data_IF_371261147605
#
_entry.id   IF_371261147605
#
_cell.length_a   1.000
_cell.length_b   1.000
_cell.length_c   1.000
_cell.angle_alpha   90.00
_cell.angle_beta   90.00
_cell.angle_gamma   90.00
#
_symmetry.space_group_name_H-M   'P 1'
#
loop_
_entity.id
_entity.type
_entity.pdbx_description
1 polymer ?
#
# COMPACT_ATOMS: atom_id res chain seq x y z
N UNK A 1 0.70 7.15 9.90
CA UNK A 1 -0.06 8.28 10.85
C UNK A 1 -1.48 8.17 11.43
N UNK A 2 -1.92 7.35 10.45
CA UNK A 2 -3.69 7.17 10.30
C UNK A 2 -4.03 7.12 11.16
N UNK A 3 -3.65 6.17 12.49
CA UNK A 3 -3.64 5.45 13.76
C UNK A 3 -3.39 6.78 15.00
N UNK A 4 -2.94 7.74 14.45
CA UNK A 4 -2.57 8.63 15.65
C UNK A 4 -4.09 9.50 16.12
N UNK A 5 -4.39 9.56 17.27
CA UNK A 5 -5.37 9.74 18.12
C UNK A 5 -5.58 11.35 17.65
N UNK A 6 -4.58 12.20 17.68
CA UNK A 6 -4.83 13.81 17.41
C UNK A 6 -4.19 13.70 16.08
N UNK A 7 -4.95 14.59 15.49
CA UNK A 7 -4.65 15.23 13.95
C UNK A 7 -3.28 15.80 14.29
N UNK A 8 -2.52 15.17 13.16
CA UNK A 8 -0.99 15.95 12.94
C UNK A 8 -0.93 17.06 12.14
N UNK A 9 -0.51 18.18 12.67
CA UNK A 9 -0.44 18.99 11.81
C UNK A 9 0.22 18.91 10.60
N UNK A 10 -0.14 19.19 9.19
CA UNK A 10 1.07 19.03 8.22
C UNK A 10 2.25 19.49 8.05
N UNK A 11 2.72 20.82 8.87
CA UNK A 11 4.30 20.80 8.89
C UNK A 11 5.11 19.56 9.58
N UNK A 12 4.61 19.12 10.34
CA UNK A 12 4.99 18.39 11.10
C UNK A 12 4.99 16.88 10.11
N UNK A 13 4.04 16.31 9.49
CA UNK A 13 4.27 15.64 8.37
C UNK A 13 4.85 15.84 6.81
N UNK A 14 4.98 16.90 6.59
CA UNK A 14 5.87 17.83 6.18
C UNK A 14 7.51 17.30 6.44
N UNK A 15 7.91 17.72 7.72
CA UNK A 15 9.30 17.68 8.45
C UNK A 15 9.13 16.19 8.24
N UNK A 16 8.70 15.46 8.96
CA UNK A 16 8.60 13.64 8.68
C UNK A 16 9.35 13.01 7.56
N UNK A 17 8.15 13.47 6.26
CA UNK A 17 8.86 13.05 5.57
C UNK A 17 10.13 13.60 4.57
N UNK A 18 10.56 15.00 4.99
CA UNK A 18 11.25 15.44 4.99
C UNK A 18 12.71 14.61 5.00
N UNK A 19 12.66 14.68 6.50
CA UNK A 19 13.91 13.92 7.16
C UNK A 19 13.89 12.31 7.08
N UNK A 20 12.81 11.72 6.75
CA UNK A 20 12.92 10.23 6.14
C UNK A 20 14.13 9.97 4.77
N UNK A 21 13.49 11.40 3.93
CA UNK A 21 14.15 11.27 2.52
C UNK A 21 15.98 11.83 2.83
N UNK A 22 15.85 12.58 3.98
CA UNK A 22 17.35 12.93 4.26
C UNK A 22 17.96 12.00 4.96
N UNK A 23 17.46 11.20 5.60
CA UNK A 23 17.99 9.76 6.38
C UNK A 23 18.41 9.17 5.01
N UNK A 24 18.09 8.44 3.88
CA UNK A 24 18.92 8.46 2.49
C UNK A 24 17.62 7.25 1.73
N UNK A 25 16.44 7.37 2.75
CA UNK A 25 15.16 6.25 1.99
C UNK A 25 14.72 7.19 0.64
N UNK A 26 14.88 6.22 -0.54
CA UNK A 26 14.80 6.42 -2.02
C UNK A 26 12.97 6.34 -2.13
N UNK A 27 12.61 5.86 -1.24
CA UNK A 27 11.11 5.64 -1.45
C UNK A 27 10.29 6.42 0.00
N UNK A 28 9.36 7.44 -0.07
CA UNK A 28 8.81 7.28 0.66
C UNK A 28 7.21 8.12 0.73
N UNK A 29 6.76 7.12 1.29
CA UNK A 29 5.00 7.04 0.65
C UNK A 29 4.52 8.22 1.42
N UNK A 30 4.30 9.78 0.86
CA UNK A 30 3.26 10.65 1.19
C UNK A 30 2.77 10.91 2.19
N UNK A 31 1.38 10.24 1.46
CA UNK A 31 -0.10 10.40 1.92
C UNK A 31 -0.78 9.80 1.39
N UNK A 32 -2.29 9.69 1.44
CA UNK A 32 -3.15 9.12 0.98
C UNK A 32 -4.57 9.87 0.58
N UNK A 33 -4.80 9.74 -0.93
CA UNK A 33 -5.64 10.21 -0.65
C UNK A 33 -7.45 9.73 -0.95
N UNK A 34 -7.18 9.02 0.06
CA UNK A 34 -8.86 8.21 1.07
C UNK A 34 -9.37 9.52 1.27
N UNK A 35 -11.02 9.04 1.37
CA UNK A 35 -11.93 10.00 2.12
C UNK A 35 -11.24 11.18 3.21
N UNK A 36 -11.06 12.03 3.34
CA UNK A 36 -11.28 12.39 4.70
C UNK A 36 -12.48 12.42 5.86
N UNK A 37 -13.36 12.21 5.55
CA UNK A 37 -14.89 11.24 6.10
C UNK A 37 -14.35 10.03 6.66
N UNK A 38 -13.66 9.48 6.20
CA UNK A 38 -13.04 8.13 6.66
C UNK A 38 -11.45 7.92 7.40
N UNK A 39 -10.89 9.03 7.04
CA UNK A 39 -9.54 8.86 7.64
C UNK A 39 -9.47 10.44 7.72
N UNK A 40 -9.79 11.34 8.62
CA UNK A 40 -9.58 12.72 8.71
C UNK A 40 -8.48 13.51 8.97
N UNK A 41 -7.28 12.60 9.18
CA UNK A 41 -5.47 12.64 9.25
C UNK A 41 -5.22 13.08 7.63
N UNK A 42 -5.78 12.21 7.04
CA UNK A 42 -5.45 12.45 5.58
C UNK A 42 -6.20 13.59 4.98
N UNK A 43 -6.88 14.27 5.54
CA UNK A 43 -7.29 15.31 4.87
C UNK A 43 -6.66 16.57 4.11
N UNK A 44 -5.42 16.67 4.45
CA UNK A 44 -4.72 17.78 3.98
C UNK A 44 -3.36 16.60 3.17
N UNK A 45 -3.70 16.15 2.38
CA UNK A 45 -3.21 15.43 1.48
C UNK A 45 -2.82 16.46 0.19
N UNK A 46 -3.28 16.92 -0.31
CA UNK A 46 -3.30 17.97 -1.28
C UNK A 46 -1.89 18.89 -1.15
N UNK A 47 -2.51 19.12 0.32
CA UNK A 47 -1.11 20.59 1.06
C UNK A 47 0.26 19.88 1.10
N UNK A 48 0.17 18.37 2.02
CA UNK A 48 1.56 17.49 2.37
C UNK A 48 2.47 17.81 0.34
N UNK A 49 1.53 17.21 -0.45
CA UNK A 49 2.02 16.77 -1.62
C UNK A 49 2.81 18.12 -2.43
N UNK A 50 2.01 19.47 -2.10
CA UNK A 50 2.43 20.76 -2.27
C UNK A 50 3.68 21.16 -1.89
N UNK A 51 3.52 21.26 -0.44
CA UNK A 51 4.74 21.63 0.64
C UNK A 51 6.12 20.93 0.45
N UNK A 52 5.87 19.52 0.26
CA UNK A 52 6.86 18.54 1.01
C UNK A 52 8.12 19.16 -0.53
N UNK A 53 9.34 19.12 0.21
CA UNK A 53 10.38 19.40 -0.56
C UNK A 53 11.02 18.46 -0.88
N UNK A 54 10.67 18.37 -2.66
CA UNK A 54 10.85 16.97 -3.17
C UNK A 54 13.06 16.78 -3.13
N UNK A 55 13.57 15.59 -2.75
CA UNK A 55 14.65 15.38 -2.84
C UNK A 55 15.21 14.91 -4.21
N UNK A 56 16.36 15.39 -4.85
CA UNK A 56 16.41 14.51 -6.25
C UNK A 56 16.85 13.26 -5.55
N UNK A 57 16.40 12.37 -6.60
CA UNK A 57 16.48 10.71 -6.95
C UNK A 57 15.34 9.66 -5.27
N UNK A 58 14.68 10.65 -4.81
CA UNK A 58 13.53 10.67 -3.80
C UNK A 58 12.42 9.74 -4.90
N UNK A 59 11.68 9.08 -4.43
CA UNK A 59 10.10 8.98 -4.98
C UNK A 59 9.54 9.04 -4.11
N UNK A 60 8.05 9.96 -3.82
CA UNK A 60 7.16 10.20 -3.34
C UNK A 60 5.63 9.49 -3.42
N UNK A 61 5.27 8.22 -3.51
CA UNK A 61 4.55 7.60 -3.97
C UNK A 61 3.03 8.22 -3.29
N UNK A 62 1.88 7.93 -3.35
CA UNK A 62 0.81 8.32 -2.58
C UNK A 62 -0.75 6.90 -2.96
N UNK A 63 -1.03 6.74 -2.10
CA UNK A 63 -2.23 6.15 -2.22
C UNK A 63 -3.24 6.42 -2.78
N UNK A 64 -4.05 5.65 -3.43
CA UNK A 64 -5.28 6.56 -4.27
C UNK A 64 -6.23 4.91 -4.68
N UNK A 65 -7.49 5.03 -3.80
CA UNK A 65 -8.13 4.50 -3.63
C UNK A 65 -9.28 4.25 -4.77
N UNK A 66 -9.22 5.02 -5.93
CA UNK A 66 -10.46 5.16 -6.62
C UNK A 66 -9.97 6.33 -7.49
N UNK A 67 -10.67 6.69 -8.64
CA UNK A 67 -10.21 7.43 -9.85
C UNK A 67 -10.27 9.05 -9.28
N UNK A 68 -11.24 9.32 -8.20
CA UNK A 68 -11.57 10.49 -7.98
C UNK A 68 -10.23 10.95 -6.83
N UNK A 69 -10.01 9.87 -5.73
CA UNK A 69 -8.16 10.16 -5.35
C UNK A 69 -7.26 9.93 -6.36
N UNK A 70 -7.35 9.82 -7.05
CA UNK A 70 -6.59 9.51 -8.41
C UNK A 70 -6.50 10.73 -9.18
N UNK A 71 -7.07 11.25 -9.30
CA UNK A 71 -7.19 12.37 -10.31
C UNK A 71 -6.12 14.01 -9.28
N UNK A 72 -7.05 13.73 -7.93
CA UNK A 72 -6.69 14.61 -6.67
C UNK A 72 -4.93 14.27 -6.65
N UNK A 73 -4.64 13.51 -7.07
CA UNK A 73 -3.06 13.00 -6.94
C UNK A 73 -2.47 13.66 -7.61
N UNK A 74 -3.11 13.50 -9.14
CA UNK A 74 -1.91 13.98 -10.22
C UNK A 74 -2.27 15.14 -10.10
N UNK A 75 -3.51 15.94 -9.67
CA UNK A 75 -3.49 17.32 -9.31
C UNK A 75 -2.73 18.21 -8.80
N UNK A 76 -1.93 17.51 -7.52
CA UNK A 76 -1.28 17.53 -6.39
C UNK A 76 0.33 17.46 -6.58
N UNK A 77 0.17 16.66 -7.81
CA UNK A 77 1.49 16.67 -8.38
C UNK A 77 1.92 15.31 -8.26
N UNK A 78 1.76 14.05 -7.52
CA UNK A 78 1.92 12.93 -7.39
C UNK A 78 2.58 12.11 -8.77
N UNK A 79 4.03 11.49 -8.90
CA UNK A 79 4.28 10.74 -9.80
C UNK A 79 4.31 9.41 -9.71
N UNK A 80 3.72 8.81 -8.78
CA UNK A 80 3.70 7.32 -8.43
C UNK A 80 2.61 7.25 -7.48
N UNK A 81 1.89 5.99 -7.82
CA UNK A 81 0.59 5.58 -7.18
C UNK A 81 0.72 4.62 -6.57
N UNK A 82 -0.01 4.35 -5.19
CA UNK A 82 -0.50 2.64 -4.88
C UNK A 82 -1.41 2.57 -4.91
N UNK A 83 -1.79 1.17 -5.15
CA UNK A 83 -3.60 0.93 -4.77
C UNK A 83 -3.44 -0.30 -3.80
N UNK A 84 -4.59 -0.66 -3.32
CA UNK A 84 -4.38 -2.23 -2.30
C UNK A 84 -5.31 -3.08 -2.61
N UNK A 85 -5.06 -4.29 -2.38
CA UNK A 85 -6.57 -5.28 -1.94
C UNK A 85 -5.95 -5.86 -0.51
N UNK A 86 -6.21 -6.89 -0.74
CA UNK A 86 -6.39 -7.94 0.55
C UNK A 86 -6.88 -9.43 0.05
N UNK A 87 -5.90 -10.30 1.11
CA UNK A 87 -6.04 -11.46 1.06
C UNK A 87 -7.01 -12.54 1.88
N UNK A 88 -7.80 -11.41 2.22
CA UNK A 88 -9.20 -11.95 3.32
C UNK A 88 -10.58 -10.94 2.98
N UNK A 89 -11.40 -12.07 2.46
CA UNK A 89 -12.15 -11.51 2.45
C UNK A 89 -13.41 -10.71 3.20
N UNK A 90 -13.17 -11.15 4.34
CA UNK A 90 -13.55 -10.45 5.71
C UNK A 90 -12.98 -8.94 6.17
N UNK A 91 -11.32 -9.21 5.57
CA UNK A 91 -10.73 -7.39 5.66
C UNK A 91 -11.41 -6.56 4.49
N UNK A 92 -11.56 -7.55 3.79
CA UNK A 92 -11.98 -6.19 2.70
C UNK A 92 -13.18 -5.55 2.98
N UNK A 93 -14.19 -6.80 3.28
CA UNK A 93 -15.58 -5.99 3.39
C UNK A 93 -15.49 -5.29 4.50
N UNK A 94 -14.65 -5.17 5.54
CA UNK A 94 -14.27 -4.28 7.04
C UNK A 94 -13.58 -3.36 6.65
N UNK A 95 -12.87 -3.23 5.73
CA UNK A 95 -12.09 -1.94 5.42
C UNK A 95 -12.50 -1.20 4.13
N UNK A 96 -12.70 -1.57 3.29
CA UNK A 96 -13.00 -0.85 2.30
C UNK A 96 -14.26 -1.07 1.44
N UNK A 97 -15.56 -2.20 1.97
CA UNK A 97 -16.97 -2.14 2.00
C UNK A 97 -16.98 -2.73 0.90
N UNK A 98 -16.47 -4.20 0.32
CA UNK A 98 -16.45 -4.67 -0.58
C UNK A 98 -15.83 -5.66 -0.85
N UNK A 99 -15.84 -7.61 -1.52
CA UNK A 99 -15.35 -8.48 -1.86
C UNK A 99 -14.23 -8.09 -2.40
N UNK A 100 -12.75 -8.89 -1.84
CA UNK A 100 -11.72 -9.03 -2.75
C UNK A 100 -11.73 -8.72 -4.22
N UNK A 101 -12.56 -9.86 -4.80
CA UNK A 101 -12.97 -9.96 -6.39
C UNK A 101 -13.39 -7.80 -7.45
N UNK A 102 -14.53 -7.59 -5.95
CA UNK A 102 -14.95 -5.79 -6.30
C UNK A 102 -13.85 -5.00 -6.29
N UNK A 103 -12.75 -5.18 -5.20
CA UNK A 103 -11.55 -4.12 -4.93
C UNK A 103 -10.43 -4.52 -5.84
N UNK A 104 -10.38 -5.53 -6.86
CA UNK A 104 -9.64 -5.89 -7.91
C UNK A 104 -10.47 -5.01 -9.11
N UNK A 105 -11.42 -4.84 -9.37
CA UNK A 105 -12.13 -4.37 -10.37
C UNK A 105 -12.81 -2.66 -9.78
N UNK A 106 -12.05 -2.66 -8.62
CA UNK A 106 -12.03 -0.62 -8.71
C UNK A 106 -10.72 -0.10 -8.43
N UNK A 107 -9.91 -1.04 -8.44
CA UNK A 107 -8.72 -0.88 -8.39
C UNK A 107 -8.26 0.02 -10.29
N UNK A 108 -8.87 -1.66 -11.28
CA UNK A 108 -8.43 -1.18 -13.04
C UNK A 108 -8.43 -0.20 -13.11
N UNK A 109 -9.58 0.48 -13.09
CA UNK A 109 -9.37 2.42 -13.70
C UNK A 109 -8.44 2.84 -13.32
N UNK A 110 -7.91 2.84 -11.84
CA UNK A 110 -7.01 3.73 -10.95
C UNK A 110 -5.25 3.61 -11.99
N UNK A 111 -5.16 2.07 -12.06
CA UNK A 111 -4.04 1.68 -12.75
C UNK A 111 -4.31 1.88 -13.90
N UNK A 112 -5.09 1.68 -14.54
CA UNK A 112 -5.23 2.24 -16.22
C UNK A 112 -5.13 3.23 -16.89
N UNK A 113 -5.43 4.31 -15.77
CA UNK A 113 -5.65 5.99 -16.11
C UNK A 113 -4.18 6.09 -15.65
N UNK A 114 -3.64 5.83 -14.43
CA UNK A 114 -1.81 5.95 -14.42
C UNK A 114 -0.81 5.42 -15.21
N UNK A 115 -0.83 4.50 -15.90
CA UNK A 115 -0.01 3.86 -16.69
C UNK A 115 -0.59 4.80 -17.81
N UNK A 116 -1.71 5.08 -18.11
CA UNK A 116 -2.19 6.17 -19.49
C UNK A 116 -1.11 7.22 -19.70
N UNK A 117 -0.69 7.91 -18.12
CA UNK A 117 0.02 8.95 -17.81
C UNK A 117 1.18 8.87 -17.48
N UNK A 118 1.95 7.65 -17.84
CA UNK A 118 3.38 7.07 -17.87
C UNK A 118 3.90 6.73 -15.90
N UNK A 119 3.01 7.15 -15.32
CA UNK A 119 2.82 6.80 -13.85
C UNK A 119 3.01 5.24 -13.33
N UNK A 120 4.02 5.08 -12.45
CA UNK A 120 4.11 3.68 -11.74
C UNK A 120 2.94 3.44 -11.01
N UNK A 121 2.98 2.48 -10.79
CA UNK A 121 1.63 2.41 -9.79
C UNK A 121 2.09 1.09 -9.34
N UNK A 122 1.81 0.60 -7.51
CA UNK A 122 2.57 -0.25 -7.08
C UNK A 122 1.52 -0.72 -6.40
N UNK A 123 1.48 -2.23 -5.91
CA UNK A 123 0.09 -2.99 -5.40
C UNK A 123 0.63 -3.20 -3.82
N UNK A 124 -0.63 -2.74 -3.30
CA UNK A 124 -0.18 -3.60 -1.61
C UNK A 124 -1.48 -5.07 -1.73
N UNK A 125 -0.74 -5.89 -0.97
CA UNK A 125 -1.90 -7.08 -0.47
C UNK A 125 -1.96 -7.37 0.67
N UNK A 126 -2.86 -6.82 1.56
CA UNK A 126 -3.13 -6.55 3.33
C UNK A 126 -3.12 -8.21 3.45
N UNK A 127 -3.23 -8.40 4.77
CA UNK A 127 -3.51 -10.34 4.89
C UNK A 127 -2.81 -11.19 4.76
N UNK A 128 -1.51 -11.18 4.08
CA UNK A 128 -1.49 -12.12 3.46
C UNK A 128 -0.63 -13.71 4.43
N UNK A 129 -0.81 -13.49 5.67
CA UNK A 129 -0.52 -14.65 6.30
C UNK A 129 -1.40 -14.78 7.43
N UNK A 130 -2.07 -13.54 7.64
CA UNK A 130 -3.12 -13.63 9.06
C UNK A 130 -4.03 -12.75 9.01
N UNK A 131 -5.91 -12.54 8.89
CA UNK A 131 -6.26 -11.91 9.19
C UNK A 131 -7.15 -11.69 10.54
N UNK A 132 -6.81 -10.42 11.03
CA UNK A 132 -7.64 -9.83 12.28
C UNK A 132 -9.72 -10.88 12.93
N UNK A 133 -9.94 -10.78 11.37
CA UNK A 133 -11.38 -11.38 11.22
C UNK A 133 -11.45 -12.85 11.06
N UNK A 134 -10.60 -13.52 10.19
CA UNK A 134 -11.18 -14.61 10.05
C UNK A 134 -10.11 -16.15 9.77
N UNK A 135 -8.79 -15.59 10.98
CA UNK A 135 -7.82 -15.83 11.39
C UNK A 135 -6.30 -16.51 10.18
N UNK A 136 -5.91 -17.88 10.19
CA UNK A 136 -5.06 -17.73 9.37
C UNK A 136 -5.60 -17.67 7.35
N UNK A 137 -4.61 -17.43 6.80
CA UNK A 137 -4.90 -16.93 5.39
C UNK A 137 -3.89 -17.92 4.88
N UNK A 138 -4.79 -18.47 3.49
CA UNK A 138 -4.06 -19.63 2.99
C UNK A 138 -2.95 -18.77 1.99
N UNK A 139 -1.68 -19.35 1.83
CA UNK A 139 -1.06 -18.47 0.85
C UNK A 139 -1.23 -18.45 -0.80
N UNK A 140 -2.30 -19.33 -0.95
CA UNK A 140 -2.80 -19.11 -2.12
C UNK A 140 -3.61 -17.97 -2.64
N UNK A 141 -4.71 -17.41 -1.34
CA UNK A 141 -5.05 -15.89 -1.98
C UNK A 141 -4.13 -14.85 -1.61
N UNK A 142 -3.51 -15.08 -1.23
CA UNK A 142 -2.23 -14.35 -1.44
C UNK A 142 -1.66 -14.07 -2.42
N UNK A 143 -1.13 -15.17 -2.91
CA UNK A 143 -0.45 -15.19 -4.40
C UNK A 143 -1.75 -14.77 -5.39
N UNK A 144 -2.90 -15.23 -5.59
CA UNK A 144 -4.05 -15.05 -6.30
C UNK A 144 -4.35 -13.36 -6.80
N UNK A 145 -3.82 -12.84 -5.49
CA UNK A 145 -4.64 -11.20 -5.20
C UNK A 145 -3.18 -10.31 -6.12
N UNK A 146 -1.92 -10.98 -5.65
CA UNK A 146 -0.76 -10.73 -6.03
C UNK A 146 -0.14 -10.28 -7.43
N UNK A 147 -1.23 -12.13 -8.05
CA UNK A 147 -0.74 -11.81 -9.27
C UNK A 147 -1.80 -11.33 -10.22
N UNK A 148 -2.98 -10.41 -9.63
CA UNK A 148 -3.78 -9.87 -10.52
C UNK A 148 -3.27 -8.43 -10.17
N UNK A 149 -2.81 -8.11 -9.24
CA UNK A 149 -2.40 -6.60 -9.44
C UNK A 149 -0.92 -6.40 -10.26
N UNK A 150 0.19 -7.72 -10.41
CA UNK A 150 0.83 -7.58 -11.18
C UNK A 150 0.56 -7.13 -12.86
N UNK A 151 -0.61 -8.42 -13.04
CA UNK A 151 -1.33 -8.52 -14.27
C UNK A 151 -1.82 -7.27 -15.24
N UNK A 152 -2.63 -6.42 -14.00
CA UNK A 152 -3.36 -5.19 -14.26
C UNK A 152 -1.85 -4.12 -14.67
N UNK A 153 -0.50 -4.68 -14.27
CA UNK A 153 0.80 -3.44 -14.24
C UNK A 153 0.97 -2.77 -13.45
N UNK A 154 0.74 -3.30 -11.97
CA UNK A 154 1.84 -2.98 -10.99
C UNK A 154 3.51 -3.39 -11.38
N UNK A 155 4.20 -2.16 -11.23
CA UNK A 155 5.18 -2.25 -11.05
C UNK A 155 6.01 -3.42 -10.00
N UNK A 156 5.18 -3.46 -8.90
CA UNK A 156 5.93 -4.52 -7.77
C UNK A 156 4.92 -4.65 -6.75
N UNK A 157 4.25 -5.53 -5.59
CA UNK A 157 3.52 -6.08 -5.39
C UNK A 157 3.85 -5.77 -3.71
N UNK A 158 3.45 -5.64 -2.62
CA UNK A 158 3.90 -5.39 -1.33
C UNK A 158 3.14 -6.60 -0.68
N UNK A 159 3.43 -7.46 -0.23
CA UNK A 159 2.99 -8.51 0.77
C UNK A 159 2.97 -8.59 2.24
N UNK A 160 1.70 -7.47 2.80
CA UNK A 160 1.39 -6.67 3.78
C UNK A 160 1.15 -8.06 4.84
N UNK A 161 2.05 -8.18 6.13
CA UNK A 161 1.27 -8.91 7.17
C UNK A 161 0.86 -7.98 8.30
N UNK A 162 -0.65 -7.70 7.76
CA UNK A 162 -1.14 -6.33 8.64
C UNK A 162 -0.80 -6.88 10.11
N UNK A 163 -1.25 -7.69 10.87
CA UNK A 163 -1.58 -8.11 12.05
C UNK A 163 -0.16 -8.37 12.59
N UNK A 164 0.68 -8.97 12.38
CA UNK A 164 2.00 -9.18 12.47
C UNK A 164 2.29 -10.84 13.17
N UNK A 165 1.67 -11.06 12.45
CA UNK A 165 1.55 -12.59 13.11
C UNK A 165 2.08 -13.72 12.37
N UNK A 166 3.21 -13.45 11.59
CA UNK A 166 3.47 -14.12 10.77
C UNK A 166 5.04 -14.77 10.82
N UNK A 167 5.37 -15.69 11.19
CA UNK A 167 6.84 -16.67 11.57
C UNK A 167 7.74 -16.88 10.40
N UNK A 168 8.74 -16.85 10.08
CA UNK A 168 9.80 -17.20 9.28
C UNK A 168 9.28 -18.54 8.26
N UNK A 169 8.73 -19.14 8.53
CA UNK A 169 8.42 -20.37 7.80
C UNK A 169 6.85 -20.20 7.50
N UNK A 170 5.93 -19.27 7.91
CA UNK A 170 4.58 -19.05 7.14
C UNK A 170 5.19 -17.99 6.39
N UNK A 171 5.65 -16.88 6.50
CA UNK A 171 6.25 -16.17 5.33
C UNK A 171 6.61 -16.71 4.40
N UNK A 172 8.25 -17.22 4.26
CA UNK A 172 8.35 -18.44 3.51
C UNK A 172 7.44 -18.96 2.72
N UNK A 173 6.26 -19.64 3.37
CA UNK A 173 5.32 -20.56 2.44
C UNK A 173 4.42 -19.98 1.66
N UNK A 174 4.38 -18.25 2.22
CA UNK A 174 3.57 -17.11 1.68
C UNK A 174 4.32 -16.75 0.25
N UNK A 175 5.83 -16.22 0.62
CA UNK A 175 6.38 -15.36 -0.61
C UNK A 175 6.48 -16.52 -1.44
N UNK A 176 6.63 -18.26 -1.06
CA UNK A 176 6.98 -19.06 -2.21
C UNK A 176 5.53 -18.96 -3.16
N UNK A 177 4.81 -19.28 -2.63
CA UNK A 177 2.91 -19.56 -3.33
C UNK A 177 3.27 -17.74 -4.41
N UNK A 178 3.68 -16.68 -3.50
CA UNK A 178 3.08 -15.94 -4.53
C UNK A 178 4.48 -15.92 -5.76
N UNK A 179 5.40 -16.31 -5.70
CA UNK A 179 6.70 -16.26 -6.40
C UNK A 179 6.76 -17.23 -7.37
N UNK A 180 5.27 -18.15 -7.57
CA UNK A 180 5.40 -19.15 -8.43
C UNK A 180 3.84 -18.01 -9.50
N UNK A 181 3.65 -16.87 -9.22
CA UNK A 181 2.50 -16.38 -9.80
C UNK A 181 3.24 -15.18 -10.73
N UNK A 182 4.16 -14.89 -9.97
CA UNK A 182 5.06 -12.96 -10.28
C UNK A 182 6.36 -13.01 -9.48
N UNK A 183 7.26 -12.74 -10.42
CA UNK A 183 8.67 -12.47 -10.65
C UNK A 183 9.02 -12.59 -9.04
N UNK A 184 10.22 -13.04 -8.38
CA UNK A 184 10.76 -12.27 -7.22
C UNK A 184 10.93 -10.99 -7.01
N UNK A 185 11.75 -10.74 -7.60
CA UNK A 185 12.41 -9.44 -7.94
C UNK A 185 11.22 -8.51 -8.30
N UNK A 186 9.80 -8.58 -8.23
CA UNK A 186 8.27 -7.64 -8.34
C UNK A 186 7.86 -7.85 -6.92
N UNK A 187 7.85 -8.58 -6.10
CA UNK A 187 7.81 -9.13 -4.83
C UNK A 187 8.67 -8.01 -3.44
N UNK A 188 7.44 -7.40 -2.50
CA UNK A 188 8.56 -6.63 -1.52
C UNK A 188 7.72 -7.54 -0.46
N UNK A 189 8.49 -7.57 0.94
CA UNK A 189 7.74 -7.50 1.71
C UNK A 189 7.41 -6.50 2.68
N UNK A 190 6.35 -6.53 3.24
CA UNK A 190 5.70 -5.39 4.41
C UNK A 190 5.44 -6.15 5.62
N UNK A 191 6.06 -6.56 6.74
CA UNK A 191 6.16 -7.14 8.18
C UNK A 191 6.24 -6.21 9.10
N UNK A 192 4.74 -6.10 10.08
CA UNK A 192 4.51 -5.80 11.77
C UNK A 192 5.31 -6.30 12.26
N UNK A 193 5.70 -5.56 13.33
CA UNK A 193 6.52 -6.27 14.62
C UNK A 193 5.65 -6.66 15.83
N UNK A 194 4.81 -6.91 15.77
CA UNK A 194 3.34 -6.85 16.77
C UNK A 194 4.19 -8.00 17.75
N UNK A 195 4.60 -9.32 17.11
CA UNK A 195 5.35 -10.17 18.30
C UNK A 195 6.68 -10.14 18.02
N UNK A 196 7.53 -8.94 17.47
CA UNK A 196 8.91 -8.75 17.52
C UNK A 196 9.51 -9.85 16.66
N UNK A 197 8.47 -10.36 15.30
CA UNK A 197 9.08 -11.65 14.44
C UNK A 197 9.72 -10.33 13.26
N UNK A 198 9.27 -9.30 12.86
CA UNK A 198 9.48 -8.51 11.26
C UNK A 198 10.84 -8.80 10.68
N UNK A 199 12.02 -8.51 12.07
CA UNK A 199 13.34 -8.61 11.07
C UNK A 199 13.70 -10.14 10.98
N UNK A 200 13.22 -11.37 11.40
CA UNK A 200 13.21 -12.58 11.34
C UNK A 200 12.57 -13.23 10.14
N UNK A 201 12.04 -11.89 9.78
CA UNK A 201 10.93 -12.20 8.37
C UNK A 201 11.60 -11.99 7.08
N UNK A 202 12.24 -11.33 7.03
CA UNK A 202 13.27 -10.31 6.45
C UNK A 202 13.86 -11.75 5.74
#
# INVERSE_FOLDING_TARGET
>A
LQNEKQLVPTEVKVELIERLADAGLQVVEATSFVSPKWVPQMGDNAEVMKTVRRKEGVVYPVLAPNLKGFDAAVEAGATEVAVFGAASEAFSQKNINCSVAESIKRFEPVICAALALDMKVRGYVSCVVGCPYEGAVAPQKAAEVAQRLFEMGCYEVSLGDTIGVGNPVSVQRMIEACARQVPMAKLAGHYHDTYGMAVANI
#
